data_IF_232404312714
#
_entry.id   IF_232404312714
#
_cell.length_a   1.000
_cell.length_b   1.000
_cell.length_c   1.000
_cell.angle_alpha   90.00
_cell.angle_beta   90.00
_cell.angle_gamma   90.00
#
_symmetry.space_group_name_H-M   'P 1'
#
loop_
_entity.id
_entity.type
_entity.pdbx_description
1 polymer ?
#
# COMPACT_ATOMS: atom_id res chain seq x y z
N UNK A 1 -15.81 -33.17 2.61
CA UNK A 1 -15.62 -32.28 3.65
C UNK A 1 -15.20 -31.03 3.87
N UNK A 2 -13.94 -31.00 3.13
CA UNK A 2 -13.05 -30.18 2.82
C UNK A 2 -13.50 -29.07 1.91
N UNK A 3 -14.62 -29.37 0.70
CA UNK A 3 -15.07 -28.80 -0.35
C UNK A 3 -16.06 -27.75 0.28
N UNK A 4 -16.80 -28.32 1.73
CA UNK A 4 -17.96 -28.11 2.31
C UNK A 4 -17.26 -26.69 3.29
N UNK A 5 -16.06 -27.26 3.55
CA UNK A 5 -15.93 -26.21 4.71
C UNK A 5 -15.34 -24.12 3.90
N UNK A 6 -15.04 -24.88 2.75
CA UNK A 6 -14.41 -23.28 1.92
C UNK A 6 -15.44 -22.88 1.62
N UNK A 7 -16.63 -23.15 1.04
CA UNK A 7 -17.54 -22.40 0.80
C UNK A 7 -18.31 -21.72 2.08
N UNK A 8 -18.30 -22.52 3.07
CA UNK A 8 -18.63 -21.79 4.04
C UNK A 8 -18.41 -20.46 4.43
N UNK A 9 -16.64 -20.84 5.22
CA UNK A 9 -15.59 -20.01 4.97
C UNK A 9 -15.40 -18.85 3.76
N UNK A 10 -15.92 -18.47 1.99
CA UNK A 10 -16.05 -17.58 1.37
C UNK A 10 -17.14 -17.06 2.12
N UNK A 11 -18.32 -17.78 1.95
CA UNK A 11 -19.26 -16.80 2.39
C UNK A 11 -19.68 -15.74 3.36
N UNK A 12 -19.06 -16.15 4.86
CA UNK A 12 -19.00 -15.73 6.15
C UNK A 12 -17.73 -14.60 5.71
N UNK A 13 -16.68 -14.97 5.45
CA UNK A 13 -15.30 -13.58 4.95
C UNK A 13 -16.11 -12.83 4.37
N UNK A 14 -16.83 -13.04 3.24
CA UNK A 14 -17.57 -11.98 2.26
C UNK A 14 -18.53 -11.13 3.00
N UNK A 15 -19.24 -11.93 3.96
CA UNK A 15 -20.83 -11.46 4.42
C UNK A 15 -19.97 -10.08 5.75
N UNK A 16 -18.79 -11.06 6.17
CA UNK A 16 -18.04 -9.75 7.47
C UNK A 16 -17.33 -8.70 6.56
N UNK A 17 -16.99 -8.93 5.36
CA UNK A 17 -16.03 -8.19 4.70
C UNK A 17 -17.27 -7.21 4.12
N UNK A 18 -18.12 -7.25 3.77
CA UNK A 18 -19.32 -6.84 3.02
C UNK A 18 -20.10 -6.13 4.72
N UNK A 19 -19.92 -6.47 5.70
CA UNK A 19 -20.43 -5.53 6.74
C UNK A 19 -20.37 -4.29 7.24
N UNK A 20 -18.74 -4.49 7.27
CA UNK A 20 -17.66 -3.52 7.77
C UNK A 20 -17.59 -2.23 6.33
N UNK A 21 -17.90 -2.77 5.33
CA UNK A 21 -17.93 -2.12 4.20
C UNK A 21 -19.15 -1.06 4.42
N UNK A 22 -20.13 -1.48 4.65
CA UNK A 22 -21.65 -0.64 4.97
C UNK A 22 -21.79 -0.08 6.14
N UNK A 23 -21.20 -0.54 7.33
CA UNK A 23 -21.77 0.08 8.37
C UNK A 23 -20.39 1.94 8.61
N UNK A 24 -19.86 2.04 7.56
CA UNK A 24 -19.04 2.90 7.21
C UNK A 24 -19.81 4.01 6.67
N UNK A 25 -20.97 3.74 6.63
CA UNK A 25 -21.70 5.38 5.45
C UNK A 25 -23.16 5.56 6.31
N UNK A 26 -22.99 5.10 7.76
CA UNK A 26 -24.12 5.47 8.59
C UNK A 26 -24.61 6.96 9.32
N UNK A 27 -23.79 6.86 9.65
CA UNK A 27 -23.29 8.51 10.42
C UNK A 27 -22.92 10.17 10.29
N UNK A 28 -23.61 10.58 8.87
CA UNK A 28 -23.24 11.66 8.92
C UNK A 28 -24.78 12.45 8.19
N UNK A 29 -25.61 12.66 9.13
CA UNK A 29 -26.62 13.75 9.16
C UNK A 29 -26.20 14.37 9.41
N UNK A 30 -26.36 15.22 8.78
CA UNK A 30 -26.17 16.87 8.86
C UNK A 30 -27.29 17.52 9.88
N UNK A 31 -27.06 18.49 10.88
CA UNK A 31 -27.94 19.06 11.45
C UNK A 31 -28.71 20.16 10.17
N UNK A 32 -30.11 20.81 10.77
CA UNK A 32 -30.59 21.02 10.01
C UNK A 32 -30.03 22.57 9.87
N UNK A 33 -29.83 23.25 9.06
CA UNK A 33 -28.93 24.73 9.24
C UNK A 33 -30.27 25.37 9.25
N UNK A 34 -30.33 26.48 9.62
CA UNK A 34 -31.34 27.65 9.73
C UNK A 34 -30.97 28.26 8.89
N UNK A 35 -31.82 29.56 8.47
CA UNK A 35 -32.19 29.95 6.87
C UNK A 35 -31.25 31.26 7.18
N UNK A 36 -30.42 30.81 6.46
CA UNK A 36 -29.25 32.81 6.33
C UNK A 36 -29.24 33.21 4.47
N UNK A 37 -30.01 34.24 4.71
CA UNK A 37 -30.79 35.09 3.54
C UNK A 37 -29.07 35.64 3.37
N UNK A 38 -28.64 35.90 2.16
CA UNK A 38 -27.42 36.14 1.45
C UNK A 38 -27.77 36.43 -0.25
N UNK A 39 -28.04 37.60 -0.77
CA UNK A 39 -28.65 38.53 -1.43
C UNK A 39 -27.48 38.53 -2.79
N UNK A 40 -28.02 37.94 -3.81
CA UNK A 40 -27.85 38.52 -5.45
C UNK A 40 -26.50 38.54 -5.74
N UNK A 41 -26.14 38.30 -6.57
CA UNK A 41 -25.00 38.24 -8.10
C UNK A 41 -23.79 37.82 -8.35
N UNK A 42 -23.77 37.54 -9.39
CA UNK A 42 -23.98 37.47 -11.29
C UNK A 42 -23.20 37.19 -12.29
N UNK A 43 -23.12 36.41 -12.91
CA UNK A 43 -22.99 35.82 -14.13
C UNK A 43 -21.51 34.84 -14.51
N UNK A 44 -22.25 33.39 -14.63
CA UNK A 44 -21.13 32.45 -15.92
C UNK A 44 -21.75 33.48 -17.27
N UNK A 45 -20.65 33.10 -18.69
CA UNK A 45 -19.56 31.90 -18.58
C UNK A 45 -18.68 32.24 -19.44
N UNK A 46 -17.18 31.14 -19.30
CA UNK A 46 -16.77 31.35 -20.97
C UNK A 46 -16.09 29.90 -20.83
N UNK A 47 -16.83 29.31 -22.49
CA UNK A 47 -16.38 27.78 -22.95
C UNK A 47 -15.32 27.98 -23.74
N UNK A 48 -14.29 27.66 -23.59
CA UNK A 48 -12.83 27.22 -24.60
C UNK A 48 -12.48 26.02 -23.97
N UNK A 49 -13.14 24.90 -25.10
CA UNK A 49 -12.62 23.97 -25.67
C UNK A 49 -11.81 23.81 -26.98
N UNK A 50 -10.25 23.58 -26.46
CA UNK A 50 -9.41 23.20 -27.49
C UNK A 50 -8.19 22.67 -27.05
N UNK A 51 -7.59 21.56 -27.54
CA UNK A 51 -6.56 21.31 -27.95
C UNK A 51 -7.21 19.29 -27.69
N UNK A 52 -7.49 18.18 -29.27
CA UNK A 52 -6.52 17.03 -29.66
C UNK A 52 -5.04 17.35 -29.67
N UNK A 53 -4.59 16.39 -29.50
CA UNK A 53 -3.46 15.54 -30.04
C UNK A 53 -3.52 13.88 -30.04
N UNK A 54 -4.18 13.35 -31.20
CA UNK A 54 -3.29 12.04 -31.75
C UNK A 54 -2.20 10.96 -31.06
N UNK A 55 -2.53 10.07 -31.17
CA UNK A 55 -2.54 8.61 -31.99
C UNK A 55 -2.51 8.02 -31.99
N UNK A 56 -3.61 6.64 -32.16
CA UNK A 56 -3.41 5.14 -32.41
C UNK A 56 -3.07 4.70 -33.36
N UNK A 57 -2.38 3.40 -34.22
CA UNK A 57 -2.30 2.83 -34.77
C UNK A 57 -1.44 2.96 -35.72
N UNK A 58 0.10 2.27 -36.08
CA UNK A 58 0.12 1.30 -36.39
C UNK A 58 0.13 0.51 -38.12
N UNK A 59 1.44 0.76 -38.69
CA UNK A 59 1.59 0.47 -39.99
C UNK A 59 3.22 -0.44 -39.82
N UNK A 60 3.27 -1.66 -40.03
CA UNK A 60 3.44 -2.66 -40.39
C UNK A 60 4.57 -2.28 -41.63
N UNK A 61 5.45 -3.79 -41.47
CA UNK A 61 6.42 -4.24 -42.19
C UNK A 61 7.59 -4.70 -42.56
N UNK A 62 7.82 -6.21 -42.50
CA UNK A 62 9.10 -6.76 -43.01
C UNK A 62 9.68 -8.45 -42.26
N UNK A 63 9.43 -9.06 -42.07
CA UNK A 63 10.08 -10.27 -43.37
C UNK A 63 11.69 -10.07 -43.05
N UNK A 64 12.26 -11.68 -42.70
CA UNK A 64 12.06 -12.80 -43.00
C UNK A 64 13.12 -13.52 -42.27
N UNK A 65 12.81 -15.18 -42.69
CA UNK A 65 14.25 -15.80 -42.28
C UNK A 65 15.12 -16.30 -41.24
N UNK A 66 14.65 -17.83 -41.41
CA UNK A 66 15.66 -18.94 -40.69
C UNK A 66 16.39 -18.67 -39.59
N UNK A 67 17.00 -19.90 -38.73
CA UNK A 67 17.14 -20.94 -38.92
C UNK A 67 16.78 -22.05 -37.62
N UNK A 68 16.37 -23.23 -37.87
CA UNK A 68 16.61 -24.32 -36.77
C UNK A 68 17.38 -24.79 -36.85
N UNK A 69 18.90 -24.97 -35.43
CA UNK A 69 19.17 -26.60 -35.66
C UNK A 69 18.76 -26.87 -34.33
N UNK A 70 18.52 -27.90 -34.14
CA UNK A 70 18.00 -29.22 -33.13
C UNK A 70 19.53 -29.77 -33.14
N UNK A 71 20.04 -29.85 -31.67
CA UNK A 71 20.88 -30.28 -30.95
C UNK A 71 21.14 -29.84 -29.25
N UNK A 72 21.30 -30.41 -28.44
CA UNK A 72 21.13 -31.17 -27.44
C UNK A 72 21.24 -31.60 -26.13
N UNK A 73 19.97 -32.42 -25.91
CA UNK A 73 20.11 -32.33 -24.24
C UNK A 73 21.03 -32.34 -23.94
N UNK A 74 21.53 -32.29 -22.17
CA UNK A 74 22.44 -32.34 -21.81
C UNK A 74 21.69 -32.27 -20.54
N UNK A 75 22.36 -33.62 -19.28
CA UNK A 75 21.77 -33.99 -18.05
C UNK A 75 21.47 -33.21 -17.13
N UNK A 76 20.67 -33.58 -16.21
CA UNK A 76 20.15 -33.49 -14.98
C UNK A 76 20.90 -32.91 -14.06
N UNK A 77 21.27 -31.99 -13.51
CA UNK A 77 22.39 -31.74 -12.96
C UNK A 77 21.66 -30.91 -11.56
N UNK A 78 21.83 -31.66 -10.51
CA UNK A 78 21.15 -31.07 -8.89
C UNK A 78 21.64 -29.76 -8.68
N UNK A 79 21.00 -28.88 -8.75
CA UNK A 79 20.93 -27.84 -7.48
C UNK A 79 19.75 -27.32 -7.12
N UNK A 80 18.55 -27.92 -6.30
CA UNK A 80 17.80 -27.33 -5.63
C UNK A 80 18.53 -26.10 -4.98
N UNK A 81 17.99 -24.68 -5.07
CA UNK A 81 18.50 -23.93 -4.41
C UNK A 81 18.09 -23.93 -2.77
N UNK A 82 18.91 -24.54 -2.26
CA UNK A 82 18.76 -24.58 -1.01
C UNK A 82 19.74 -23.47 -0.15
N UNK A 83 18.71 -22.26 0.19
CA UNK A 83 19.27 -20.85 0.67
C UNK A 83 18.39 -19.98 0.76
N UNK A 84 17.58 -20.06 1.45
CA UNK A 84 16.56 -18.30 1.80
C UNK A 84 17.60 -17.67 2.47
N UNK A 85 18.36 -17.02 2.05
CA UNK A 85 19.42 -16.11 2.03
C UNK A 85 18.52 -15.01 2.48
N UNK A 86 18.09 -14.29 3.67
CA UNK A 86 17.45 -13.53 3.49
C UNK A 86 18.16 -12.26 3.46
N UNK A 87 17.83 -11.49 1.89
CA UNK A 87 18.59 -10.74 0.78
C UNK A 87 17.40 -9.49 1.85
N UNK A 88 18.59 -8.75 2.38
CA UNK A 88 18.08 -6.95 3.00
C UNK A 88 17.97 -6.57 1.69
N UNK A 89 16.62 -6.52 1.69
CA UNK A 89 15.49 -5.58 1.15
C UNK A 89 15.59 -3.93 1.11
N UNK A 90 15.85 -3.38 0.51
CA UNK A 90 15.61 -1.87 0.58
C UNK A 90 14.12 -1.41 -0.20
N UNK A 91 12.92 -0.76 0.44
CA UNK A 91 11.78 -0.71 -0.19
C UNK A 91 11.82 0.91 -0.19
N UNK A 92 11.48 1.71 -1.17
CA UNK A 92 11.74 3.11 -1.17
C UNK A 92 9.98 3.64 -2.05
N UNK A 93 9.13 4.27 -0.90
CA UNK A 93 7.96 4.53 -1.34
C UNK A 93 7.99 6.50 -1.45
N UNK A 94 7.38 7.14 -2.41
CA UNK A 94 6.98 7.89 -2.58
C UNK A 94 5.52 8.35 -2.92
N UNK A 95 5.07 8.99 -1.37
CA UNK A 95 4.03 10.15 -1.68
C UNK A 95 4.47 11.23 -1.60
N UNK A 96 2.91 12.56 -1.21
CA UNK A 96 3.02 13.79 -1.22
C UNK A 96 3.62 14.12 -0.61
N UNK A 97 4.89 15.43 -0.14
CA UNK A 97 5.58 15.52 0.95
C UNK A 97 7.03 15.25 1.16
N UNK A 98 7.47 16.06 1.95
CA UNK A 98 9.26 15.78 1.99
C UNK A 98 10.10 15.13 3.24
N UNK A 99 9.08 14.82 4.05
CA UNK A 99 9.13 14.17 5.43
C UNK A 99 9.29 12.92 5.11
N UNK A 100 10.64 12.01 5.72
CA UNK A 100 11.24 10.61 5.48
C UNK A 100 10.92 9.86 6.77
N UNK A 101 10.26 8.46 6.74
CA UNK A 101 9.96 7.58 7.84
C UNK A 101 10.32 6.81 7.28
N UNK A 102 11.57 5.93 8.30
CA UNK A 102 12.45 4.74 7.98
C UNK A 102 12.49 3.40 9.03
N UNK A 103 11.86 2.48 8.54
CA UNK A 103 11.79 1.36 9.35
C UNK A 103 12.20 -0.03 8.62
N UNK A 104 13.42 -0.39 10.09
CA UNK A 104 14.05 -1.32 9.58
C UNK A 104 13.60 -2.55 10.49
N UNK A 105 13.69 -3.54 9.46
CA UNK A 105 13.24 -4.92 10.53
C UNK A 105 14.02 -6.20 10.88
N UNK A 106 13.89 -6.76 11.89
CA UNK A 106 14.53 -7.95 12.47
C UNK A 106 14.11 -9.14 12.49
N UNK A 107 12.79 -9.24 11.84
CA UNK A 107 12.02 -10.04 11.91
C UNK A 107 10.86 -10.16 11.15
N UNK A 108 9.31 -11.56 11.01
CA UNK A 108 8.71 -10.75 10.02
C UNK A 108 7.86 -9.61 11.00
N UNK A 109 7.49 -8.72 10.56
CA UNK A 109 6.33 -7.60 10.98
C UNK A 109 5.10 -7.58 9.59
N UNK A 110 4.07 -7.33 10.50
CA UNK A 110 2.76 -6.95 9.54
C UNK A 110 2.89 -5.22 9.56
N UNK A 111 2.71 -4.60 8.42
CA UNK A 111 2.74 -3.22 8.88
C UNK A 111 1.75 -2.44 8.07
N UNK A 112 1.03 -1.52 8.39
CA UNK A 112 0.57 -0.56 7.31
C UNK A 112 0.44 1.01 7.93
N UNK A 113 0.35 1.62 6.51
CA UNK A 113 1.19 3.23 7.09
C UNK A 113 -0.26 3.64 6.26
N UNK A 114 -0.13 5.20 6.96
CA UNK A 114 -1.83 5.98 6.11
C UNK A 114 -1.19 7.33 6.77
N UNK A 115 -1.47 7.95 5.49
CA UNK A 115 -1.20 9.84 5.66
C UNK A 115 -2.44 10.22 6.68
N UNK A 116 -2.21 11.23 6.67
CA UNK A 116 -2.61 12.65 7.54
C UNK A 116 -4.19 12.36 7.19
N UNK A 117 -4.51 12.10 6.03
CA UNK A 117 -6.01 12.16 5.54
C UNK A 117 -6.80 10.47 5.33
N UNK A 118 -5.82 10.11 6.22
CA UNK A 118 -5.92 8.17 6.44
C UNK A 118 -5.18 7.14 5.47
N UNK A 119 -5.56 8.18 3.89
CA UNK A 119 -5.37 7.35 2.59
C UNK A 119 -4.13 6.36 3.03
N UNK A 120 -4.42 5.18 2.20
CA UNK A 120 -3.73 4.32 2.93
C UNK A 120 -2.02 4.69 1.76
N UNK A 121 -0.91 4.81 2.53
CA UNK A 121 -0.24 4.66 1.49
C UNK A 121 0.66 3.53 1.23
N UNK A 122 0.75 2.63 2.22
CA UNK A 122 1.31 1.06 2.09
C UNK A 122 0.89 -0.32 3.10
N UNK A 123 0.64 -1.01 3.08
CA UNK A 123 0.72 -2.46 3.65
C UNK A 123 1.00 -3.42 3.05
N UNK A 124 2.10 -4.31 3.77
CA UNK A 124 2.60 -5.28 3.66
C UNK A 124 3.26 -6.38 5.03
N UNK A 125 3.46 -7.74 4.49
CA UNK A 125 4.74 -8.30 5.36
C UNK A 125 5.76 -7.77 5.05
N UNK A 126 6.59 -7.86 6.21
CA UNK A 126 7.59 -7.14 6.28
C UNK A 126 9.28 -8.46 6.91
N UNK A 127 9.98 -9.20 6.25
CA UNK A 127 11.12 -9.60 6.86
C UNK A 127 12.19 -9.47 7.48
N UNK A 128 12.85 -10.30 8.01
CA UNK A 128 14.38 -9.88 8.78
C UNK A 128 14.97 -9.10 7.38
N UNK A 129 15.76 -8.39 7.95
CA UNK A 129 16.61 -7.65 7.30
C UNK A 129 16.21 -6.64 5.99
N UNK A 130 14.91 -6.60 5.99
CA UNK A 130 14.53 -5.91 5.30
C UNK A 130 14.51 -4.27 5.70
N UNK A 131 14.39 -3.43 5.02
CA UNK A 131 13.92 -1.65 4.96
C UNK A 131 13.16 -0.95 4.30
N UNK A 132 12.12 -0.43 4.73
CA UNK A 132 11.05 0.53 4.18
C UNK A 132 11.49 1.73 4.65
N UNK A 133 11.62 2.65 3.51
CA UNK A 133 11.66 4.03 3.35
C UNK A 133 10.61 5.01 3.02
N UNK A 134 9.98 5.62 3.53
CA UNK A 134 8.75 6.34 3.11
C UNK A 134 8.86 8.09 2.96
N UNK A 135 8.70 8.43 2.07
CA UNK A 135 9.02 9.90 1.83
C UNK A 135 7.24 10.46 1.39
N UNK A 136 7.08 11.39 2.50
CA UNK A 136 5.71 11.85 2.58
C UNK A 136 4.91 13.02 3.29
N UNK A 137 3.91 13.14 4.12
CA UNK A 137 3.48 14.12 4.69
C UNK A 137 3.57 13.85 5.68
N UNK A 138 4.05 14.45 6.79
CA UNK A 138 3.85 14.11 8.21
C UNK A 138 2.10 14.72 8.46
N UNK A 139 1.78 14.06 10.25
CA UNK A 139 1.35 12.98 10.32
C UNK A 139 1.45 11.62 9.79
N UNK A 140 2.55 10.81 9.81
CA UNK A 140 2.34 9.49 9.29
C UNK A 140 1.52 8.70 10.44
N UNK A 141 0.41 8.05 9.90
CA UNK A 141 -0.40 6.92 11.01
C UNK A 141 0.27 5.11 10.47
N UNK A 142 0.54 4.50 11.38
CA UNK A 142 1.65 3.12 11.52
C UNK A 142 0.79 2.38 12.46
N UNK A 143 0.60 1.16 11.79
CA UNK A 143 0.42 0.07 12.54
C UNK A 143 1.55 -1.24 12.33
N UNK A 144 1.89 -1.43 13.50
CA UNK A 144 3.06 -2.58 13.48
C UNK A 144 2.62 -3.78 14.13
N UNK A 145 2.31 -5.11 13.45
CA UNK A 145 2.18 -6.09 14.03
C UNK A 145 3.27 -7.22 14.34
N UNK A 146 3.52 -7.17 15.48
CA UNK A 146 5.09 -7.82 16.20
C UNK A 146 5.62 -6.46 16.01
N UNK A 147 5.34 -5.57 16.50
CA UNK A 147 6.97 -4.37 16.65
C UNK A 147 7.49 -4.61 17.25
N UNK A 148 7.89 -5.81 17.91
CA UNK A 148 9.22 -6.21 19.04
C UNK A 148 10.56 -6.10 17.64
N UNK A 149 10.18 -6.63 16.62
CA UNK A 149 11.11 -6.80 15.04
C UNK A 149 11.38 -5.76 14.79
N UNK A 150 10.47 -4.40 14.57
CA UNK A 150 11.02 -3.19 13.86
C UNK A 150 11.61 -2.45 15.08
N UNK A 151 12.26 -1.14 14.20
CA UNK A 151 12.16 -0.03 14.56
C UNK A 151 12.52 1.10 13.80
N UNK A 152 11.94 2.25 14.18
CA UNK A 152 11.21 3.32 13.53
C UNK A 152 12.87 4.46 13.17
N UNK A 153 12.78 5.39 12.57
CA UNK A 153 13.33 6.49 13.21
C UNK A 153 11.89 7.14 11.57
N UNK A 154 12.38 8.53 12.02
CA UNK A 154 11.69 9.70 10.89
C UNK A 154 12.41 11.39 11.41
N UNK A 155 12.67 10.93 10.30
CA UNK A 155 13.78 12.37 9.46
C UNK A 155 14.96 12.36 10.33
N UNK A 156 15.22 10.86 10.40
CA UNK A 156 16.74 10.75 11.19
C UNK A 156 16.76 10.71 12.36
N UNK A 157 15.56 11.18 13.36
CA UNK A 157 15.45 10.94 14.71
C UNK A 157 14.48 9.35 14.73
N UNK A 158 15.76 8.72 15.81
CA UNK A 158 14.92 7.48 16.54
C UNK A 158 13.14 7.81 17.73
N UNK A 159 12.32 6.54 17.27
CA UNK A 159 11.36 6.91 17.70
C UNK A 159 11.40 5.28 18.17
N UNK A 160 10.68 5.38 19.78
CA UNK A 160 10.77 4.36 20.76
C UNK A 160 9.34 3.53 20.52
N UNK A 161 9.46 2.88 19.71
CA UNK A 161 8.14 1.92 19.62
C UNK A 161 7.90 1.07 20.53
N UNK A 162 8.78 1.10 21.38
CA UNK A 162 8.83 -0.12 22.37
C UNK A 162 7.70 0.11 23.44
N UNK A 163 7.50 1.11 24.01
CA UNK A 163 6.36 2.04 24.59
C UNK A 163 4.81 1.78 24.41
N UNK A 164 4.77 1.82 22.82
CA UNK A 164 3.59 1.75 22.29
C UNK A 164 3.06 0.29 22.12
N UNK A 165 3.95 -0.68 22.75
CA UNK A 165 3.84 -2.14 21.89
C UNK A 165 2.39 -2.64 23.07
N UNK A 166 1.53 -2.92 22.51
CA UNK A 166 0.20 -4.12 23.57
C UNK A 166 0.72 -5.47 24.00
N UNK A 167 -0.69 -5.95 24.49
CA UNK A 167 0.34 -7.48 24.64
C UNK A 167 -0.18 -8.53 23.69
N UNK A 168 -0.60 -7.63 22.60
CA UNK A 168 -0.54 -8.62 20.64
C UNK A 168 0.89 -8.47 20.45
N UNK A 169 1.76 -7.67 20.97
CA UNK A 169 3.01 -7.37 20.58
C UNK A 169 2.71 -6.31 19.05
N UNK A 170 1.79 -5.76 18.67
CA UNK A 170 1.42 -5.03 18.08
C UNK A 170 1.68 -3.47 18.44
N UNK A 171 1.62 -2.84 17.49
CA UNK A 171 1.84 -1.20 17.86
C UNK A 171 1.09 -0.38 17.34
N UNK A 172 0.68 1.05 17.15
CA UNK A 172 -0.12 1.71 16.86
C UNK A 172 0.85 3.46 17.57
N UNK A 173 1.23 3.58 16.02
CA UNK A 173 2.34 5.07 16.67
C UNK A 173 1.74 6.37 15.05
N UNK A 174 1.12 7.74 15.89
CA UNK A 174 1.34 8.44 14.76
C UNK A 174 2.68 9.43 15.04
N UNK A 175 3.74 9.61 14.04
CA UNK A 175 4.47 10.50 13.97
C UNK A 175 4.35 11.23 12.95
N UNK A 176 5.23 12.57 13.54
CA UNK A 176 5.94 13.57 12.91
C UNK A 176 4.30 14.63 12.86
N UNK A 177 4.12 15.25 14.19
CA UNK A 177 3.13 15.71 15.09
C UNK A 177 3.33 17.30 15.24
#
# INVERSE_FOLDING_TARGET
WVVLSVTVFICGFTGLWAYNYFAATVDNVPAPDAPIINSASTFLPNIGFNATPNTLAEEVGGTNTADLPKEAIRPLGDKLPTGVEAAERFIEIVAAGDDVLRISFSGQSWIEINDVNANQIHRDIRLAGDVLEIRGRSPFNILLGDATFARLTFNGAEINVSDNIRIDNSARLTVGL
#
